data_IF_923568808948
#
_entry.id   IF_923568808948
#
_cell.length_a   1.000
_cell.length_b   1.000
_cell.length_c   1.000
_cell.angle_alpha   90.00
_cell.angle_beta   90.00
_cell.angle_gamma   90.00
#
_symmetry.space_group_name_H-M   'P 1'
#
loop_
_entity.id
_entity.type
_entity.pdbx_description
1 polymer ?
#
# COMPACT_ATOMS: atom_id res chain seq x y z
N UNK A 1 -24.05 9.34 10.38
CA UNK A 1 -23.16 9.74 9.80
C UNK A 1 -22.51 8.85 8.97
N UNK A 2 -22.38 9.31 7.44
CA UNK A 2 -21.52 8.88 6.32
C UNK A 2 -20.44 9.71 6.26
N UNK A 3 -18.95 8.55 6.35
CA UNK A 3 -17.87 9.02 6.77
C UNK A 3 -16.81 9.61 5.40
N UNK A 4 -18.14 9.98 4.46
CA UNK A 4 -17.92 10.46 3.04
C UNK A 4 -18.01 11.89 3.08
N UNK A 5 -16.96 12.47 3.64
CA UNK A 5 -16.40 14.25 4.02
C UNK A 5 -15.93 14.07 2.20
N UNK A 6 -16.64 14.46 1.10
CA UNK A 6 -16.82 15.07 -0.36
C UNK A 6 -15.24 15.14 -0.62
N UNK A 7 -14.99 14.07 -1.42
CA UNK A 7 -14.35 13.79 -3.00
C UNK A 7 -14.60 13.75 -3.91
N UNK A 8 -14.09 14.17 -4.90
CA UNK A 8 -14.64 13.96 -6.72
C UNK A 8 -14.76 12.47 -6.90
N UNK A 9 -15.87 12.26 -6.41
CA UNK A 9 -16.76 10.82 -7.06
C UNK A 9 -16.30 10.97 -8.78
N UNK A 10 -15.79 10.56 -8.89
CA UNK A 10 -15.49 10.49 -10.42
C UNK A 10 -16.24 8.76 -10.82
N UNK A 11 -17.25 8.58 -11.98
CA UNK A 11 -17.75 7.52 -12.24
C UNK A 11 -16.93 6.07 -12.88
N UNK A 12 -15.73 6.25 -12.61
CA UNK A 12 -14.61 5.36 -13.13
C UNK A 12 -13.52 5.27 -12.05
N UNK A 13 -13.66 5.99 -10.71
CA UNK A 13 -12.82 6.07 -9.76
C UNK A 13 -11.13 6.44 -10.45
N UNK A 14 -9.99 5.90 -9.85
CA UNK A 14 -8.75 6.09 -10.30
C UNK A 14 -8.40 5.76 -12.08
N UNK A 15 -9.93 5.13 -12.97
CA UNK A 15 -9.52 5.40 -14.37
C UNK A 15 -9.67 6.99 -15.08
N UNK A 16 -9.92 7.77 -14.06
CA UNK A 16 -10.29 8.97 -14.40
C UNK A 16 -9.27 10.16 -14.47
N UNK A 17 -8.62 10.26 -15.45
CA UNK A 17 -7.38 11.09 -15.04
C UNK A 17 -7.01 12.67 -14.64
N UNK A 18 -8.40 13.24 -14.72
CA UNK A 18 -8.66 14.51 -14.33
C UNK A 18 -8.62 14.05 -12.30
N UNK A 19 -9.44 13.38 -11.96
CA UNK A 19 -9.03 13.20 -9.97
C UNK A 19 -7.48 13.34 -9.78
N UNK A 20 -6.62 12.65 -10.56
CA UNK A 20 -5.40 12.33 -10.26
C UNK A 20 -4.64 14.18 -9.93
N UNK A 21 -4.74 15.05 -10.68
CA UNK A 21 -4.95 16.34 -10.44
C UNK A 21 -5.52 17.53 -9.73
N UNK A 22 -6.52 16.92 -9.09
CA UNK A 22 -7.32 17.52 -8.81
C UNK A 22 -7.36 17.66 -7.09
N UNK A 23 -7.01 18.95 -6.61
CA UNK A 23 -6.45 19.34 -5.60
C UNK A 23 -7.19 18.86 -4.64
N UNK A 24 -8.27 18.52 -4.34
CA UNK A 24 -9.10 18.22 -3.68
C UNK A 24 -9.25 16.36 -3.20
N UNK A 25 -8.57 16.21 -4.39
CA UNK A 25 -8.46 14.12 -3.63
C UNK A 25 -7.34 13.91 -2.88
N UNK A 26 -6.25 15.46 -3.05
CA UNK A 26 -5.23 15.23 -1.65
C UNK A 26 -5.48 16.04 -0.57
N UNK A 27 -6.65 16.32 -0.63
CA UNK A 27 -6.95 17.79 0.34
C UNK A 27 -7.62 17.76 1.30
N UNK A 28 -8.71 16.80 0.89
CA UNK A 28 -9.94 15.95 1.50
C UNK A 28 -10.29 14.86 1.80
N UNK A 29 -11.03 14.68 2.75
CA UNK A 29 -10.87 13.22 3.60
C UNK A 29 -10.59 13.32 4.78
N UNK A 30 -10.32 11.94 5.36
CA UNK A 30 -9.72 11.82 7.00
C UNK A 30 -7.93 11.80 7.29
N UNK A 31 -7.46 12.55 7.86
CA UNK A 31 -6.12 11.26 7.70
C UNK A 31 -6.56 10.23 8.56
N UNK A 32 -7.10 9.86 9.37
CA UNK A 32 -7.17 8.77 9.80
C UNK A 32 -7.77 7.52 9.03
N UNK A 33 -7.87 8.01 8.01
CA UNK A 33 -8.59 6.66 7.04
C UNK A 33 -7.12 6.12 6.27
N UNK A 34 -6.55 7.39 5.43
CA UNK A 34 -5.58 7.33 5.18
C UNK A 34 -4.50 6.61 6.07
N UNK A 35 -4.21 7.12 7.23
CA UNK A 35 -3.36 6.01 8.18
C UNK A 35 -3.48 4.56 8.29
N UNK A 36 -5.09 4.45 8.53
CA UNK A 36 -5.43 3.40 8.84
C UNK A 36 -5.18 2.21 7.24
N UNK A 37 -5.67 2.89 6.14
CA UNK A 37 -4.90 1.76 5.02
C UNK A 37 -3.56 1.71 4.66
N UNK A 38 -2.55 2.68 5.08
CA UNK A 38 -1.30 2.54 5.41
C UNK A 38 -1.02 1.17 6.08
N UNK A 39 -1.54 1.03 7.55
CA UNK A 39 -1.50 0.47 8.50
C UNK A 39 -1.59 -0.99 8.12
N UNK A 40 -2.71 -0.84 7.64
CA UNK A 40 -3.74 -2.23 6.98
C UNK A 40 -2.91 -2.87 6.09
N UNK A 41 -1.93 -2.25 5.00
CA UNK A 41 -1.38 -2.83 4.14
C UNK A 41 0.23 -3.05 4.18
N UNK A 42 0.42 -2.63 5.59
CA UNK A 42 2.08 -3.23 6.23
C UNK A 42 1.99 -4.30 6.16
N UNK A 43 1.48 -5.71 7.25
CA UNK A 43 0.72 -7.09 7.04
C UNK A 43 1.19 -7.31 5.61
N UNK A 44 0.50 -6.87 4.75
CA UNK A 44 0.43 -7.31 3.15
C UNK A 44 2.13 -7.56 2.67
N UNK A 45 2.49 -6.64 2.64
CA UNK A 45 4.21 -6.06 2.39
C UNK A 45 5.08 -7.01 2.83
N UNK A 46 4.64 -7.32 4.39
CA UNK A 46 5.62 -7.87 4.78
C UNK A 46 5.33 -9.45 4.13
N UNK A 47 3.87 -9.74 4.12
CA UNK A 47 3.51 -11.40 3.55
C UNK A 47 4.05 -11.21 2.04
N UNK A 48 4.10 -10.46 1.15
CA UNK A 48 4.76 -10.48 0.20
C UNK A 48 6.33 -10.78 0.06
N UNK A 49 6.81 -9.67 1.02
CA UNK A 49 8.59 -10.19 1.25
C UNK A 49 8.89 -11.37 1.62
N UNK A 50 8.16 -12.09 2.32
CA UNK A 50 7.86 -13.92 2.76
C UNK A 50 8.07 -14.41 1.01
N UNK A 51 7.04 -14.43 0.59
CA UNK A 51 6.71 -15.69 -0.41
C UNK A 51 7.41 -15.09 -1.23
N UNK A 52 7.88 -14.09 -1.99
CA UNK A 52 9.19 -13.44 -2.80
C UNK A 52 10.01 -13.90 -2.52
N UNK A 53 10.53 -14.02 -1.12
CA UNK A 53 11.96 -13.99 -1.00
C UNK A 53 13.31 -12.96 -1.23
N UNK A 54 14.38 -13.21 -0.60
CA UNK A 54 15.51 -11.94 -0.92
C UNK A 54 15.44 -11.37 -2.27
N UNK A 55 15.62 -12.34 -3.06
CA UNK A 55 16.01 -12.21 -4.01
C UNK A 55 14.87 -11.62 -5.31
N UNK A 56 13.71 -11.57 -5.11
CA UNK A 56 12.70 -11.26 -5.99
C UNK A 56 12.00 -9.55 -5.07
N UNK A 57 12.20 -8.84 -4.35
CA UNK A 57 11.55 -8.11 -3.81
C UNK A 57 10.97 -7.09 -4.71
N UNK A 58 11.46 -7.15 -6.24
CA UNK A 58 10.81 -6.19 -6.95
C UNK A 58 9.59 -6.35 -7.37
N UNK A 59 9.52 -8.07 -7.30
CA UNK A 59 8.37 -9.05 -7.98
C UNK A 59 7.34 -8.35 -6.49
N UNK A 60 7.60 -8.45 -5.39
CA UNK A 60 7.09 -8.16 -3.85
C UNK A 60 6.52 -6.92 -3.92
N UNK A 61 7.38 -5.76 -4.71
CA UNK A 61 6.79 -4.09 -4.88
C UNK A 61 5.46 -4.33 -6.17
N UNK A 62 5.91 -5.19 -7.27
CA UNK A 62 4.88 -5.06 -8.25
C UNK A 62 3.29 -5.95 -7.99
N UNK A 63 3.43 -6.62 -7.27
CA UNK A 63 2.23 -7.09 -6.65
C UNK A 63 2.13 -6.40 -5.41
N UNK A 64 2.66 -5.66 -4.79
CA UNK A 64 2.22 -4.68 -4.20
C UNK A 64 1.30 -3.57 -4.99
N UNK A 65 1.86 -2.95 -6.01
CA UNK A 65 0.74 -2.09 -6.54
C UNK A 65 -0.62 -2.95 -7.38
N UNK A 66 -0.05 -4.01 -8.25
CA UNK A 66 -1.04 -4.59 -8.22
C UNK A 66 -1.99 -5.08 -7.81
N UNK A 67 -2.40 -5.66 -5.82
CA UNK A 67 -3.29 -5.58 -5.49
C UNK A 67 -3.99 -4.32 -5.05
N UNK A 68 -2.89 -3.33 -5.06
CA UNK A 68 -3.72 -1.92 -4.41
C UNK A 68 -4.66 -1.82 -6.19
N UNK A 69 -4.50 -1.64 -7.00
CA UNK A 69 -4.95 -1.16 -8.01
C UNK A 69 -6.07 -2.04 -8.17
N UNK A 70 -6.28 -3.74 -8.27
CA UNK A 70 -7.25 -4.22 -8.16
C UNK A 70 -8.17 -4.12 -7.29
N UNK A 71 -7.61 -3.80 -5.62
CA UNK A 71 -8.98 -3.46 -4.92
C UNK A 71 -9.65 -2.15 -5.03
N UNK A 72 -9.04 -1.23 -5.73
CA UNK A 72 -9.35 -0.08 -6.55
C UNK A 72 -10.60 -0.24 -7.46
N UNK A 73 -10.18 -1.09 -8.49
CA UNK A 73 -11.35 -1.43 -9.72
C UNK A 73 -12.10 -2.01 -9.46
N UNK A 74 -12.28 -2.86 -8.42
CA UNK A 74 -13.08 -3.81 -7.73
C UNK A 74 -14.49 -2.73 -6.90
N UNK A 75 -13.79 -2.09 -6.57
CA UNK A 75 -14.81 -1.01 -5.83
C UNK A 75 -15.58 -0.25 -6.91
N UNK A 76 -15.25 0.09 -7.70
CA UNK A 76 -15.82 1.13 -9.21
C UNK A 76 -17.78 0.26 -9.17
N UNK A 77 -17.57 -1.04 -9.39
CA UNK A 77 -19.24 -1.35 -9.65
C UNK A 77 -20.37 -1.44 -8.12
N UNK A 78 -19.32 -0.97 -6.88
CA UNK A 78 -19.60 -1.13 -5.96
C UNK A 78 -20.57 0.07 -5.52
N UNK A 79 -21.67 0.64 -5.55
CA UNK A 79 -22.85 1.34 -5.06
C UNK A 79 -22.00 2.52 -3.83
N UNK A 80 -21.74 1.40 -2.81
CA UNK A 80 -21.57 2.30 -1.66
C UNK A 80 -19.85 2.22 -0.93
N UNK A 81 -19.16 2.30 -2.60
CA UNK A 81 -17.97 2.12 -2.14
C UNK A 81 -16.83 2.97 -3.40
N UNK A 82 -16.37 3.60 -2.48
CA UNK A 82 -15.37 5.46 -3.88
C UNK A 82 -14.24 4.28 -3.78
N UNK A 83 -13.70 4.43 -5.43
CA UNK A 83 -12.59 3.83 -5.68
C UNK A 83 -11.56 5.47 -5.84
N UNK A 84 -10.13 5.77 -4.95
CA UNK A 84 -9.95 7.42 -5.10
C UNK A 84 -8.46 6.71 -4.99
N UNK A 85 -7.57 7.08 -5.91
CA UNK A 85 -6.27 7.86 -5.89
C UNK A 85 -5.71 7.67 -4.47
N UNK A 86 -6.13 8.50 -3.48
CA UNK A 86 -5.40 8.65 -2.27
C UNK A 86 -5.71 7.16 -1.19
N UNK A 87 -6.64 6.46 -1.61
CA UNK A 87 -6.25 5.10 -1.05
C UNK A 87 -5.65 3.92 -1.69
N UNK A 88 -5.49 4.20 -3.14
CA UNK A 88 -4.24 3.29 -3.77
C UNK A 88 -2.69 3.81 -3.43
N UNK A 89 -2.97 5.06 -3.21
CA UNK A 89 -1.33 5.55 -2.71
C UNK A 89 -1.58 4.96 -0.85
N UNK A 90 -2.11 5.20 -0.18
CA UNK A 90 -2.28 4.79 0.76
C UNK A 90 -1.75 2.90 1.36
N UNK A 91 -2.37 2.42 0.42
CA UNK A 91 -2.38 1.01 0.15
C UNK A 91 -0.90 0.51 -0.29
N UNK A 92 -0.72 1.13 -1.20
CA UNK A 92 0.87 0.99 -2.01
C UNK A 92 1.81 1.16 -0.42
N UNK A 93 1.94 2.76 -0.64
CA UNK A 93 2.61 2.96 0.50
C UNK A 93 2.90 1.95 1.73
N UNK A 94 1.81 1.45 2.27
CA UNK A 94 1.78 0.57 3.55
C UNK A 94 2.58 -0.85 3.16
N UNK A 95 1.90 -1.71 1.59
CA UNK A 95 2.77 -2.24 1.26
C UNK A 95 4.58 -2.27 1.09
N UNK A 96 4.79 -0.94 0.88
CA UNK A 96 6.26 -0.54 0.52
C UNK A 96 6.99 -0.57 2.25
N UNK A 97 6.47 -0.06 2.62
CA UNK A 97 6.63 0.37 4.20
C UNK A 97 7.13 -1.67 4.90
N UNK A 98 5.74 -2.46 4.65
CA UNK A 98 6.03 -3.83 5.29
C UNK A 98 7.30 -4.69 4.16
N UNK A 99 6.72 -4.54 3.49
CA UNK A 99 8.56 -4.86 2.62
C UNK A 99 10.07 -4.79 2.48
N UNK A 100 10.19 -3.18 3.42
CA UNK A 100 10.95 -2.52 3.59
C UNK A 100 11.51 -3.11 4.96
N UNK A 101 10.28 -3.17 6.16
CA UNK A 101 10.57 -3.79 7.44
C UNK A 101 11.21 -5.14 7.21
N UNK A 102 10.20 -5.84 6.85
CA UNK A 102 11.04 -7.24 6.03
C UNK A 102 12.37 -6.96 5.52
N UNK A 103 13.08 -6.48 4.61
CA UNK A 103 14.22 -6.39 4.59
C UNK A 103 15.37 -5.97 5.19
N UNK A 104 14.86 -4.97 6.02
CA UNK A 104 15.77 -4.47 7.29
C UNK A 104 15.83 -5.56 8.57
N UNK A 105 14.88 -6.38 8.59
CA UNK A 105 14.96 -7.63 9.96
C UNK A 105 16.13 -8.31 9.10
N UNK A 106 15.64 -9.23 8.08
CA UNK A 106 16.36 -9.76 7.46
C UNK A 106 18.03 -9.66 7.02
N UNK A 107 18.52 -8.39 6.90
CA UNK A 107 19.73 -7.81 6.93
C UNK A 107 20.28 -7.92 8.39
N UNK A 108 19.62 -7.69 9.06
CA UNK A 108 20.45 -7.85 10.60
C UNK A 108 20.30 -8.81 11.07
N UNK A 109 19.41 -9.83 10.44
CA UNK A 109 19.59 -11.13 11.06
C UNK A 109 21.02 -11.63 10.66
N UNK A 110 20.98 -11.19 8.95
CA UNK A 110 22.00 -12.06 8.20
C UNK A 110 23.55 -11.37 8.64
N UNK A 111 23.82 -10.12 9.74
CA UNK A 111 24.87 -9.30 10.10
C UNK A 111 25.04 -10.27 11.49
N UNK A 112 24.27 -10.52 12.35
CA UNK A 112 24.26 -11.25 13.23
C UNK A 112 24.73 -12.54 13.42
N UNK A 113 24.28 -12.76 12.20
CA UNK A 113 24.95 -14.76 11.61
C UNK A 113 26.47 -13.94 11.69
N UNK A 114 26.66 -13.50 10.90
CA UNK A 114 28.15 -13.58 10.30
C UNK A 114 28.85 -13.24 11.30
N UNK A 115 28.48 -12.26 11.93
CA UNK A 115 29.35 -11.58 13.29
C UNK A 115 30.02 -12.96 14.28
N UNK A 116 28.33 -14.11 14.69
CA UNK A 116 28.77 -15.06 15.49
C UNK A 116 29.74 -16.22 15.00
N UNK A 117 29.82 -16.52 13.66
CA UNK A 117 30.90 -17.07 13.39
C UNK A 117 32.37 -16.64 13.47
N UNK A 118 32.25 -15.49 12.93
CA UNK A 118 33.80 -14.94 13.31
C UNK A 118 34.39 -15.20 14.72
N UNK A 119 33.85 -15.15 15.94
CA UNK A 119 34.09 -15.43 17.23
C UNK A 119 33.89 -16.75 17.73
N UNK A 120 33.76 -17.36 17.07
CA UNK A 120 34.49 -19.47 17.23
C UNK A 120 35.57 -19.46 17.00
#
# INVERSE_FOLDING_TARGET
MSWHAIGYEAARGVLTPSIWLDRSTWTTGSPLEFAANIAMFVPVGVLFAMLAGPRRWIWALGAAGAVSTAIELAQIPIDDRISDPRDLLANTAGAVIGLVLSGLVRAVRALHRTVRTVRV
#
